data_IF_499830295686
#
_entry.id   IF_499830295686
#
_cell.length_a   1.000
_cell.length_b   1.000
_cell.length_c   1.000
_cell.angle_alpha   90.00
_cell.angle_beta   90.00
_cell.angle_gamma   90.00
#
_symmetry.space_group_name_H-M   'P 1'
#
loop_
_entity.id
_entity.type
_entity.pdbx_description
1 polymer ?
#
# COMPACT_ATOMS: atom_id res chain seq x y z
N UNK A 1 -49.59 -15.26 35.59
CA UNK A 1 -48.34 -16.12 36.11
C UNK A 1 -47.45 -15.93 34.44
N UNK A 2 -48.77 -16.21 32.90
CA UNK A 2 -48.33 -16.07 31.86
C UNK A 2 -47.90 -14.44 31.50
N UNK A 3 -48.29 -13.33 31.67
CA UNK A 3 -47.99 -11.96 31.00
C UNK A 3 -46.23 -12.00 31.24
N UNK A 4 -45.64 -11.99 32.13
CA UNK A 4 -44.18 -12.25 31.92
C UNK A 4 -43.00 -13.11 31.25
N UNK A 5 -44.00 -14.31 29.93
CA UNK A 5 -43.12 -14.78 29.30
C UNK A 5 -43.09 -14.46 28.05
N UNK A 6 -44.52 -13.68 27.92
CA UNK A 6 -44.23 -13.11 26.68
C UNK A 6 -43.81 -11.78 26.61
N UNK A 7 -43.07 -11.07 27.42
CA UNK A 7 -42.12 -9.60 27.73
C UNK A 7 -40.69 -10.37 27.40
N UNK A 8 -41.02 -11.45 27.99
CA UNK A 8 -39.14 -12.07 27.91
C UNK A 8 -39.05 -12.82 26.18
N UNK A 9 -40.11 -13.14 26.05
CA UNK A 9 -39.65 -13.46 24.71
C UNK A 9 -39.80 -12.28 23.61
N UNK A 10 -40.62 -11.58 23.87
CA UNK A 10 -40.16 -10.23 23.23
C UNK A 10 -38.59 -9.21 23.53
N UNK A 11 -38.69 -9.45 24.32
CA UNK A 11 -36.84 -8.52 24.65
C UNK A 11 -36.03 -9.78 24.25
N UNK A 12 -36.16 -10.56 24.50
CA UNK A 12 -35.06 -11.67 23.72
C UNK A 12 -34.85 -11.89 22.10
N UNK A 13 -35.96 -11.50 21.64
CA UNK A 13 -36.12 -11.23 19.88
C UNK A 13 -35.64 -10.05 19.66
N UNK A 14 -35.68 -8.73 20.52
CA UNK A 14 -34.77 -7.67 19.83
C UNK A 14 -33.35 -8.03 20.47
N UNK A 15 -33.30 -8.44 21.66
CA UNK A 15 -31.61 -8.49 21.88
C UNK A 15 -31.59 -9.07 20.46
N UNK A 16 -31.73 -10.29 20.00
CA UNK A 16 -31.72 -11.55 18.11
C UNK A 16 -31.35 -10.35 17.01
N UNK A 17 -32.29 -9.64 17.11
CA UNK A 17 -32.42 -8.71 16.03
C UNK A 17 -31.40 -7.89 15.99
N UNK A 18 -31.16 -7.12 17.02
CA UNK A 18 -29.68 -5.76 17.57
C UNK A 18 -28.35 -7.19 17.05
N UNK A 19 -27.90 -8.50 18.01
CA UNK A 19 -26.87 -8.82 17.62
C UNK A 19 -26.92 -9.67 16.26
N UNK A 20 -27.90 -9.75 15.56
CA UNK A 20 -28.17 -10.23 14.08
C UNK A 20 -27.77 -8.77 13.07
N UNK A 21 -28.20 -7.33 13.73
CA UNK A 21 -28.03 -6.22 12.52
C UNK A 21 -26.25 -6.25 12.87
N UNK A 22 -25.87 -6.52 14.22
CA UNK A 22 -23.99 -6.15 14.43
C UNK A 22 -23.47 -7.25 13.49
N UNK A 23 -23.88 -8.38 13.28
CA UNK A 23 -23.33 -9.66 12.64
C UNK A 23 -23.24 -9.20 11.44
N UNK A 24 -23.89 -8.39 10.77
CA UNK A 24 -24.52 -7.91 9.40
C UNK A 24 -23.57 -6.86 9.05
N UNK A 25 -22.50 -6.40 9.62
CA UNK A 25 -22.19 -5.08 9.37
C UNK A 25 -20.56 -5.56 9.72
N UNK A 26 -20.74 -7.10 10.39
CA UNK A 26 -19.09 -7.48 10.30
C UNK A 26 -18.63 -8.10 9.05
N UNK A 27 -19.70 -7.94 7.54
CA UNK A 27 -18.92 -8.71 6.37
C UNK A 27 -17.86 -7.69 5.88
N UNK A 28 -17.00 -8.63 5.18
CA UNK A 28 -15.77 -7.52 4.88
C UNK A 28 -15.16 -6.54 5.72
N UNK A 29 -14.01 -7.39 6.27
CA UNK A 29 -12.43 -7.29 6.31
C UNK A 29 -11.59 -8.33 6.00
N UNK A 30 -11.43 -9.05 4.82
CA UNK A 30 -10.21 -9.46 4.52
C UNK A 30 -8.93 -9.02 5.06
N UNK A 31 -8.85 -8.05 6.13
CA UNK A 31 -7.42 -7.61 6.47
C UNK A 31 -6.82 -8.98 7.42
N UNK A 32 -5.82 -9.22 6.73
CA UNK A 32 -4.65 -9.81 7.56
C UNK A 32 -3.81 -8.32 8.23
N UNK A 33 -4.45 -8.41 9.43
CA UNK A 33 -4.14 -7.34 10.27
C UNK A 33 -3.11 -8.21 11.25
N UNK A 34 -2.15 -7.70 10.42
CA UNK A 34 -0.48 -8.11 11.04
C UNK A 34 0.80 -7.45 10.48
N UNK A 35 0.25 -8.21 9.13
CA UNK A 35 1.27 -7.89 7.78
C UNK A 35 1.87 -6.71 8.08
N UNK A 36 3.02 -6.16 8.23
CA UNK A 36 3.74 -4.97 7.51
C UNK A 36 4.71 -4.84 6.74
N UNK A 37 4.83 -4.21 5.31
CA UNK A 37 5.62 -3.94 4.57
C UNK A 37 7.23 -3.48 5.20
N UNK A 38 8.25 -4.09 5.04
CA UNK A 38 9.28 -3.31 5.29
C UNK A 38 9.96 -2.12 4.40
N UNK A 39 10.61 -1.46 4.54
CA UNK A 39 11.42 -0.53 3.81
C UNK A 39 11.97 -1.19 2.82
N UNK A 40 12.34 -0.54 1.50
CA UNK A 40 13.52 -1.35 1.14
C UNK A 40 14.76 -0.89 1.38
N UNK A 41 15.36 -2.06 0.88
CA UNK A 41 16.57 -2.79 1.47
C UNK A 41 17.59 -2.96 0.43
N UNK A 42 18.82 -1.68 -0.16
CA UNK A 42 19.13 -2.55 -1.36
C UNK A 42 20.17 -3.24 -1.20
N UNK A 43 20.57 -3.60 -0.24
CA UNK A 43 21.45 -4.68 0.21
C UNK A 43 21.27 -6.06 0.46
N UNK A 44 20.20 -6.29 0.82
CA UNK A 44 19.66 -6.93 0.72
C UNK A 44 18.24 -8.06 -0.30
N UNK A 45 18.03 -6.77 -1.21
CA UNK A 45 16.87 -7.07 -2.16
C UNK A 45 16.78 -6.38 -3.74
N UNK A 46 16.63 -6.70 -4.29
CA UNK A 46 16.49 -5.70 -5.41
C UNK A 46 15.08 -5.14 -5.88
N UNK A 47 15.39 -3.57 -6.19
CA UNK A 47 14.07 -3.14 -6.30
C UNK A 47 12.85 -3.87 -7.05
N UNK A 48 13.03 -4.42 -7.66
CA UNK A 48 11.82 -5.52 -8.35
C UNK A 48 11.10 -6.07 -7.41
N UNK A 49 11.97 -7.05 -6.48
CA UNK A 49 11.65 -7.76 -5.43
C UNK A 49 10.73 -7.11 -4.64
N UNK A 50 11.14 -5.69 -4.22
CA UNK A 50 10.46 -4.64 -3.42
C UNK A 50 9.15 -4.32 -3.99
N UNK A 51 9.13 -3.93 -4.95
CA UNK A 51 8.26 -3.80 -5.92
C UNK A 51 7.16 -4.99 -5.61
N UNK A 52 7.37 -5.59 -5.57
CA UNK A 52 6.57 -7.26 -5.89
C UNK A 52 6.00 -7.18 -4.51
N UNK A 53 6.64 -7.56 -3.26
CA UNK A 53 6.02 -7.11 -1.97
C UNK A 53 5.30 -5.95 -2.05
N UNK A 54 5.42 -4.61 -1.99
CA UNK A 54 4.94 -3.76 -1.98
C UNK A 54 3.40 -3.89 -3.08
N UNK A 55 3.68 -4.61 -4.05
CA UNK A 55 2.25 -5.18 -4.77
C UNK A 55 1.33 -5.89 -4.21
N UNK A 56 1.63 -6.76 -3.69
CA UNK A 56 1.33 -8.30 -2.08
C UNK A 56 0.32 -7.15 -1.16
N UNK A 57 1.47 -6.45 -0.37
CA UNK A 57 0.91 -5.56 0.32
C UNK A 57 -0.49 -4.60 0.03
N UNK A 58 -0.34 -3.72 -1.19
CA UNK A 58 -1.52 -3.21 -1.57
C UNK A 58 -2.78 -3.73 -1.57
N UNK A 59 -2.85 -5.03 -2.46
CA UNK A 59 -3.49 -6.02 -2.45
C UNK A 59 -4.14 -7.09 -1.65
N UNK A 60 -3.20 -7.09 -0.83
CA UNK A 60 -3.48 -8.00 0.86
C UNK A 60 -4.59 -6.71 1.62
N UNK A 61 -4.29 -5.49 1.70
CA UNK A 61 -5.16 -4.46 1.96
C UNK A 61 -6.24 -3.79 1.40
N UNK A 62 -6.54 -4.41 -0.21
CA UNK A 62 -7.76 -3.71 -0.42
C UNK A 62 -8.12 -2.61 -1.02
N UNK A 63 -6.76 -2.09 -1.28
CA UNK A 63 -6.28 -0.71 -1.74
C UNK A 63 -6.80 -0.37 -3.38
N UNK A 64 -7.84 0.13 -3.57
CA UNK A 64 -8.12 0.54 -4.88
C UNK A 64 -7.95 1.67 -5.73
N UNK A 65 -7.37 2.88 -4.18
CA UNK A 65 -7.94 4.43 -4.80
C UNK A 65 -6.22 4.96 -4.72
N UNK A 66 -5.80 4.95 -5.81
CA UNK A 66 -4.56 5.82 -6.76
C UNK A 66 -3.91 6.19 -5.48
N UNK A 67 -4.60 7.86 -4.67
CA UNK A 67 -3.73 8.47 -4.03
C UNK A 67 -3.63 7.61 -2.79
N UNK A 68 -4.07 6.78 -2.36
CA UNK A 68 -3.59 5.70 -1.21
C UNK A 68 -2.51 4.96 -1.43
N UNK A 69 -2.86 4.52 -2.81
CA UNK A 69 -1.59 3.64 -3.06
C UNK A 69 -0.32 4.63 -3.55
N UNK A 70 0.01 5.44 -3.73
CA UNK A 70 1.23 7.25 -3.54
C UNK A 70 1.81 6.90 -2.36
N UNK A 71 0.42 7.18 -1.32
CA UNK A 71 0.92 7.70 0.02
C UNK A 71 1.66 6.50 0.78
N UNK A 72 0.81 5.20 0.29
CA UNK A 72 1.79 3.41 0.73
C UNK A 72 2.82 3.65 0.42
N UNK A 73 3.31 3.90 -0.93
CA UNK A 73 4.65 3.63 -1.71
C UNK A 73 5.62 4.63 -0.74
N UNK A 74 5.12 6.21 -0.53
CA UNK A 74 5.96 7.27 -0.15
C UNK A 74 6.56 6.70 1.41
N UNK A 75 5.14 6.06 2.43
CA UNK A 75 5.64 5.40 3.14
C UNK A 75 6.46 4.61 3.74
N UNK A 76 6.00 3.59 2.88
CA UNK A 76 7.28 2.08 2.65
C UNK A 76 8.41 2.43 2.51
N UNK A 77 8.53 3.06 1.28
CA UNK A 77 9.91 2.69 1.06
C UNK A 77 11.13 3.67 1.72
N UNK A 78 11.02 4.23 2.45
CA UNK A 78 11.96 4.60 3.53
C UNK A 78 12.74 6.25 3.51
N UNK A 79 12.47 6.46 4.63
CA UNK A 79 13.44 8.06 4.24
C UNK A 79 14.49 8.68 3.74
N UNK A 80 15.58 7.26 3.52
CA UNK A 80 16.63 7.66 2.04
C UNK A 80 15.81 7.97 1.13
N UNK A 81 15.19 6.93 0.55
CA UNK A 81 14.73 6.59 -0.78
C UNK A 81 13.45 7.91 -1.30
N UNK A 82 12.01 8.40 -0.12
CA UNK A 82 11.45 9.40 -0.07
C UNK A 82 12.32 10.41 0.00
N UNK A 83 13.16 11.15 0.49
CA UNK A 83 14.14 12.20 0.18
C UNK A 83 14.87 12.46 -1.16
N UNK A 84 15.34 11.32 -1.87
CA UNK A 84 15.76 11.35 -3.07
C UNK A 84 14.29 11.29 -4.24
N UNK A 85 13.28 10.93 -3.72
CA UNK A 85 12.19 11.05 -4.64
C UNK A 85 11.61 12.77 -4.61
N UNK A 86 11.69 13.04 -3.38
CA UNK A 86 11.27 14.76 -2.80
C UNK A 86 12.17 15.79 -3.75
N UNK A 87 13.33 15.21 -3.70
CA UNK A 87 14.69 16.39 -4.48
C UNK A 87 13.87 16.14 -6.12
N UNK A 88 14.09 14.73 -6.68
CA UNK A 88 13.78 14.60 -7.96
C UNK A 88 12.15 15.30 -8.55
N UNK A 89 11.60 15.46 -7.57
CA UNK A 89 10.07 16.04 -8.19
C UNK A 89 10.41 17.52 -7.85
N UNK A 90 10.85 18.34 -7.23
CA UNK A 90 10.77 19.65 -7.18
C UNK A 90 10.77 20.40 -8.20
N UNK A 91 9.92 21.43 -8.49
CA UNK A 91 9.23 22.44 -7.27
C UNK A 91 8.27 21.17 -6.91
N UNK A 92 8.14 20.23 -7.49
CA UNK A 92 6.55 19.76 -7.28
C UNK A 92 6.48 18.83 -6.26
N UNK A 93 5.40 18.29 -5.60
CA UNK A 93 5.06 17.39 -4.56
C UNK A 93 5.15 16.50 -5.06
N UNK A 94 5.81 14.82 -4.09
CA UNK A 94 5.62 14.33 -4.68
C UNK A 94 4.66 13.24 -4.78
N UNK A 95 3.39 13.28 -3.91
CA UNK A 95 1.94 13.11 -3.35
C UNK A 95 1.12 13.64 -4.39
N UNK A 96 1.49 14.31 -5.49
CA UNK A 96 0.47 14.90 -6.99
C UNK A 96 0.85 14.40 -8.00
N UNK A 97 2.26 13.33 -8.27
CA UNK A 97 2.52 12.31 -8.96
C UNK A 97 1.67 10.94 -9.04
N UNK A 98 1.72 10.59 -10.02
CA UNK A 98 1.27 9.06 -10.24
C UNK A 98 2.30 7.60 -9.08
N UNK A 99 1.64 6.81 -8.52
CA UNK A 99 2.72 5.86 -8.36
C UNK A 99 3.79 5.16 -9.65
N UNK A 100 3.56 4.90 -10.85
CA UNK A 100 4.43 4.71 -11.52
C UNK A 100 5.36 5.55 -12.42
N UNK A 101 5.05 7.02 -11.98
CA UNK A 101 6.52 7.91 -12.57
C UNK A 101 7.32 7.78 -11.32
N UNK A 102 6.66 7.49 -9.76
CA UNK A 102 7.35 8.11 -8.68
C UNK A 102 8.36 6.64 -8.77
N UNK A 103 7.76 5.41 -9.45
CA UNK A 103 8.60 3.91 -9.41
C UNK A 103 9.78 4.36 -10.32
N UNK A 104 9.44 4.76 -11.51
CA UNK A 104 10.55 5.47 -12.54
C UNK A 104 11.31 5.89 -12.44
N UNK A 105 11.35 7.20 -11.73
CA UNK A 105 12.25 8.54 -10.69
C UNK A 105 12.97 7.44 -10.46
N UNK A 106 12.97 6.74 -9.12
CA UNK A 106 13.34 6.32 -8.20
C UNK A 106 14.01 4.93 -8.79
N UNK A 107 13.52 4.05 -9.79
CA UNK A 107 14.23 2.70 -10.05
C UNK A 107 15.57 3.83 -11.34
N UNK A 108 14.82 4.42 -12.16
CA UNK A 108 16.21 5.30 -12.85
C UNK A 108 17.34 5.67 -11.49
N UNK A 109 17.05 6.15 -10.62
CA UNK A 109 18.21 6.57 -9.77
C UNK A 109 18.98 5.50 -8.90
N UNK A 110 18.08 4.45 -8.91
CA UNK A 110 18.85 3.09 -8.14
C UNK A 110 19.93 2.58 -8.86
N UNK A 111 19.47 2.54 -10.37
CA UNK A 111 19.49 1.53 -11.35
C UNK A 111 19.61 2.22 -12.82
N UNK A 112 21.01 3.37 -12.77
CA UNK A 112 20.54 4.40 -14.37
C UNK A 112 21.23 3.04 -15.30
N UNK A 113 20.18 3.21 -16.35
CA UNK A 113 20.65 2.10 -17.05
C UNK A 113 22.29 2.93 -17.86
N UNK A 114 23.07 1.26 -17.86
CA UNK A 114 23.95 1.79 -18.91
C UNK A 114 24.25 2.56 -20.28
N UNK A 115 24.53 4.09 -19.93
CA UNK A 115 24.92 4.56 -21.15
C UNK A 115 25.96 4.28 -21.89
N UNK A 116 25.55 3.51 -23.22
CA UNK A 116 26.39 2.73 -24.01
C UNK A 116 26.95 4.26 -24.66
N UNK A 117 28.35 4.44 -23.84
CA UNK A 117 28.91 5.25 -24.60
C UNK A 117 29.56 4.99 -25.81
N UNK A 118 28.89 5.53 -27.02
CA UNK A 118 29.68 5.29 -28.56
C UNK A 118 31.44 5.54 -28.47
N UNK A 119 31.54 4.38 -28.18
CA UNK A 119 33.30 4.42 -28.16
C UNK A 119 33.88 4.68 -29.59
N UNK A 120 34.14 5.89 -29.49
CA UNK A 120 35.19 6.63 -30.54
C UNK A 120 36.50 5.89 -31.28
N UNK A 121 36.74 4.95 -31.48
CA UNK A 121 37.83 4.31 -31.96
C UNK A 121 37.80 4.94 -33.42
N UNK A 122 38.90 6.07 -32.85
CA UNK A 122 39.66 6.93 -34.14
C UNK A 122 40.44 5.99 -34.11
N UNK A 123 40.52 4.80 -35.18
CA UNK A 123 41.18 4.62 -36.40
C UNK A 123 42.64 5.13 -36.49
N UNK A 124 44.21 4.80 -35.95
CA UNK A 124 45.21 5.73 -36.35
C UNK A 124 45.77 4.70 -37.68
#
# INVERSE_FOLDING_TARGET
>A
MELQLGQVLSQMMETMKGMQLQQALQSSDKTVGGITLQPYDEQNESFSSYLQRLQNYITLKGVTNATVKVQIFLNCIGPKHYQIIKNITAPEAPEKKSIDVLIKLLQNHIAPEPVKLPCSTNSA
#
